data_IF_823294630344
#
_entry.id   IF_823294630344
#
_cell.length_a   1.000
_cell.length_b   1.000
_cell.length_c   1.000
_cell.angle_alpha   90.00
_cell.angle_beta   90.00
_cell.angle_gamma   90.00
#
_symmetry.space_group_name_H-M   'P 1'
#
loop_
_entity.id
_entity.type
_entity.pdbx_description
1 polymer ?
#
# COMPACT_ATOMS: atom_id res chain seq x y z
N UNK A 1 19.73 -51.59 -16.08
CA UNK A 1 20.65 -50.57 -15.23
C UNK A 1 20.98 -49.98 -16.21
N UNK A 2 20.83 -48.58 -16.51
CA UNK A 2 21.40 -47.54 -16.94
C UNK A 2 20.92 -45.94 -16.54
N UNK A 3 22.42 -45.79 -16.20
CA UNK A 3 22.27 -44.70 -15.46
C UNK A 3 22.06 -43.31 -16.33
N UNK A 4 21.30 -42.35 -16.49
CA UNK A 4 20.78 -41.41 -17.00
C UNK A 4 21.70 -40.39 -16.63
N UNK A 5 22.80 -39.82 -16.88
CA UNK A 5 23.49 -38.18 -16.19
C UNK A 5 22.23 -37.19 -16.27
N UNK A 6 22.05 -36.91 -15.48
CA UNK A 6 21.56 -35.14 -15.33
C UNK A 6 22.16 -34.13 -15.35
N UNK A 7 22.39 -33.52 -16.84
CA UNK A 7 23.21 -31.96 -16.83
C UNK A 7 22.84 -30.92 -16.18
N UNK A 8 22.24 -30.84 -15.01
CA UNK A 8 21.74 -29.01 -14.40
C UNK A 8 22.53 -27.89 -15.26
N UNK A 9 21.77 -27.61 -16.30
CA UNK A 9 22.32 -25.98 -16.85
C UNK A 9 21.07 -24.99 -15.87
N UNK A 10 22.33 -23.96 -15.66
CA UNK A 10 21.99 -23.20 -14.71
C UNK A 10 21.24 -22.04 -15.70
N UNK A 11 20.33 -21.87 -16.27
CA UNK A 11 19.81 -21.01 -17.22
C UNK A 11 19.29 -19.55 -16.15
N UNK A 12 19.68 -18.45 -15.88
CA UNK A 12 18.85 -17.44 -15.66
C UNK A 12 18.93 -16.46 -16.43
N UNK A 13 16.97 -16.30 -16.52
CA UNK A 13 16.66 -15.90 -17.80
C UNK A 13 16.95 -14.10 -16.99
N UNK A 14 17.59 -13.46 -18.19
CA UNK A 14 17.75 -11.87 -17.57
C UNK A 14 17.27 -11.23 -18.83
N UNK A 15 16.04 -10.62 -18.98
CA UNK A 15 15.49 -9.86 -20.21
C UNK A 15 16.21 -8.51 -20.45
N UNK A 16 16.82 -8.76 -20.91
CA UNK A 16 17.89 -7.52 -21.67
C UNK A 16 17.36 -7.29 -22.62
N UNK A 17 16.36 -5.84 -23.03
CA UNK A 17 16.58 -5.18 -24.16
C UNK A 17 17.57 -4.32 -24.77
N UNK A 18 18.08 -4.44 -25.92
CA UNK A 18 19.40 -3.71 -26.22
C UNK A 18 19.29 -2.46 -26.34
N UNK A 19 20.45 -2.05 -25.26
CA UNK A 19 21.09 -0.35 -25.59
C UNK A 19 22.27 -0.01 -25.05
N UNK A 20 23.28 -0.71 -25.25
CA UNK A 20 24.67 -0.04 -25.05
C UNK A 20 24.96 0.62 -23.27
N UNK A 21 25.92 -0.08 -22.84
CA UNK A 21 27.14 0.21 -21.67
C UNK A 21 27.55 -0.83 -20.70
N UNK A 22 28.56 -1.26 -20.44
CA UNK A 22 29.57 -1.82 -19.74
C UNK A 22 29.16 -0.80 -18.63
N UNK A 23 28.56 -2.28 -17.35
CA UNK A 23 29.65 -1.77 -15.82
C UNK A 23 29.54 -3.05 -15.20
N UNK A 24 30.95 -3.47 -14.63
CA UNK A 24 31.16 -4.40 -14.29
C UNK A 24 30.26 -4.22 -12.31
N UNK A 25 30.02 -5.33 -12.21
CA UNK A 25 29.56 -5.15 -10.62
C UNK A 25 30.33 -6.11 -9.78
N UNK A 26 31.04 -5.12 -8.41
CA UNK A 26 31.50 -5.97 -7.37
C UNK A 26 30.54 -6.77 -6.74
N UNK A 27 31.00 -7.83 -5.96
CA UNK A 27 29.90 -8.40 -4.69
C UNK A 27 30.35 -8.05 -3.58
N UNK A 28 29.31 -7.54 -2.98
CA UNK A 28 30.19 -7.24 -1.80
C UNK A 28 28.94 -8.22 -0.92
N UNK A 29 29.56 -9.31 -0.33
CA UNK A 29 29.17 -10.48 0.53
C UNK A 29 28.59 -10.02 1.95
N UNK A 30 27.58 -10.07 2.27
CA UNK A 30 27.05 -9.82 4.06
C UNK A 30 25.53 -9.64 3.99
N UNK A 31 24.65 -10.75 3.85
CA UNK A 31 23.63 -11.08 4.45
C UNK A 31 22.68 -12.41 4.16
N UNK A 32 22.11 -13.13 5.48
CA UNK A 32 22.16 -14.40 5.41
C UNK A 32 20.43 -14.41 5.04
N UNK A 33 20.15 -15.10 4.41
CA UNK A 33 18.24 -15.50 3.87
C UNK A 33 17.82 -15.13 2.65
N UNK A 34 17.89 -15.96 1.86
CA UNK A 34 16.90 -16.29 0.60
C UNK A 34 16.19 -17.26 0.62
N UNK A 35 15.09 -17.19 0.57
CA UNK A 35 13.63 -18.20 -0.51
C UNK A 35 13.76 -17.84 -2.02
N UNK A 36 14.32 -19.12 -2.87
CA UNK A 36 14.05 -18.92 -4.26
C UNK A 36 13.02 -20.65 -4.59
N UNK A 37 12.43 -19.65 -5.00
CA UNK A 37 10.91 -20.47 -5.69
C UNK A 37 11.63 -21.21 -6.58
N UNK A 38 11.76 -22.55 -7.16
CA UNK A 38 12.59 -22.88 -8.36
C UNK A 38 10.95 -23.38 -9.04
N UNK A 39 10.69 -23.19 -10.74
CA UNK A 39 9.68 -23.62 -11.75
C UNK A 39 10.52 -24.20 -12.54
N UNK A 40 10.74 -25.70 -12.81
CA UNK A 40 10.65 -26.48 -13.51
C UNK A 40 9.81 -26.87 -14.49
N UNK A 41 10.38 -26.22 -15.84
CA UNK A 41 10.10 -26.57 -17.03
C UNK A 41 10.45 -27.45 -17.81
N UNK A 42 9.63 -28.27 -18.66
CA UNK A 42 10.29 -29.43 -19.09
C UNK A 42 9.32 -29.13 -20.55
N UNK A 43 10.36 -29.67 -21.89
CA UNK A 43 9.37 -30.13 -22.98
C UNK A 43 9.87 -31.54 -22.99
N UNK A 44 8.27 -32.13 -23.47
CA UNK A 44 8.41 -33.62 -24.11
C UNK A 44 9.08 -33.85 -25.28
N UNK A 45 9.17 -35.12 -25.64
CA UNK A 45 9.49 -36.01 -26.86
C UNK A 45 8.82 -34.90 -27.84
N UNK A 46 7.69 -34.69 -27.76
CA UNK A 46 7.09 -33.26 -29.06
C UNK A 46 7.28 -31.99 -29.02
N UNK A 47 7.85 -31.70 -27.95
CA UNK A 47 7.91 -30.21 -28.34
C UNK A 47 6.88 -29.21 -27.60
N UNK A 48 6.34 -29.41 -27.12
CA UNK A 48 5.24 -29.13 -26.12
C UNK A 48 5.79 -28.72 -24.36
N UNK A 49 5.48 -27.33 -24.43
CA UNK A 49 6.00 -26.77 -23.07
C UNK A 49 4.97 -27.33 -21.33
N UNK A 50 5.30 -28.17 -20.74
CA UNK A 50 4.90 -28.78 -19.95
C UNK A 50 5.22 -28.35 -18.49
N UNK A 51 4.73 -27.37 -17.36
CA UNK A 51 4.73 -27.56 -16.01
C UNK A 51 5.11 -28.32 -15.13
N UNK A 52 6.55 -28.86 -14.70
CA UNK A 52 6.60 -30.22 -14.37
C UNK A 52 6.67 -30.37 -12.83
N UNK A 53 6.56 -29.44 -12.26
CA UNK A 53 5.86 -29.60 -10.75
C UNK A 53 7.04 -27.98 -9.63
N UNK A 54 5.97 -27.38 -8.83
CA UNK A 54 7.18 -26.20 -7.88
C UNK A 54 7.26 -27.48 -6.62
N UNK A 55 8.34 -27.23 -6.25
CA UNK A 55 8.69 -28.06 -4.61
C UNK A 55 9.19 -26.93 -3.97
N UNK A 56 8.80 -26.70 -2.78
CA UNK A 56 9.22 -26.23 -1.44
C UNK A 56 10.53 -26.32 -0.80
N UNK A 57 11.38 -26.08 -0.52
CA UNK A 57 12.56 -26.38 -0.45
C UNK A 57 12.47 -27.02 1.40
N UNK A 58 13.43 -27.55 1.72
CA UNK A 58 13.47 -27.81 3.34
C UNK A 58 14.96 -27.47 3.68
N UNK A 59 14.33 -26.54 5.01
CA UNK A 59 15.94 -26.06 5.50
C UNK A 59 16.97 -26.94 6.09
N UNK A 60 17.79 -27.12 5.60
CA UNK A 60 19.19 -27.23 6.33
C UNK A 60 19.95 -26.27 7.03
N UNK A 61 19.88 -26.39 8.46
CA UNK A 61 20.91 -25.74 9.25
C UNK A 61 22.30 -26.29 8.99
N UNK A 62 23.67 -26.01 9.01
CA UNK A 62 24.54 -26.28 8.99
C UNK A 62 25.61 -25.06 10.23
N UNK A 63 25.53 -26.14 11.19
CA UNK A 63 26.39 -25.45 12.62
C UNK A 63 27.47 -26.00 12.52
N UNK A 64 28.69 -24.79 12.31
CA UNK A 64 29.78 -24.67 12.78
C UNK A 64 30.15 -25.72 14.54
N UNK A 65 30.94 -26.61 14.26
CA UNK A 65 31.38 -27.37 15.65
C UNK A 65 32.43 -27.05 15.71
N UNK A 66 33.36 -26.56 17.03
CA UNK A 66 33.65 -26.76 17.89
C UNK A 66 33.72 -26.25 19.33
N UNK A 67 34.14 -27.28 20.31
CA UNK A 67 34.38 -27.87 21.74
C UNK A 67 34.02 -26.79 22.70
N UNK A 68 33.39 -26.34 24.00
CA UNK A 68 33.83 -27.10 25.54
C UNK A 68 34.47 -26.15 25.93
N UNK A 69 33.99 -25.41 27.52
CA UNK A 69 34.15 -25.75 28.43
C UNK A 69 33.32 -25.44 29.65
N UNK A 70 33.38 -26.57 30.70
CA UNK A 70 32.97 -26.70 32.22
C UNK A 70 31.75 -25.63 32.60
N UNK A 71 30.73 -26.07 33.19
CA UNK A 71 30.08 -26.79 34.47
C UNK A 71 30.00 -25.60 35.80
N UNK A 72 29.05 -25.09 36.11
CA UNK A 72 28.18 -24.79 37.17
C UNK A 72 27.18 -25.05 37.78
N UNK A 73 26.72 -25.90 38.91
CA UNK A 73 25.25 -26.66 38.90
C UNK A 73 24.71 -25.46 39.99
N UNK A 74 23.24 -25.33 39.42
CA UNK A 74 22.73 -24.29 40.70
C UNK A 74 20.97 -25.00 40.43
N UNK A 75 20.13 -25.43 41.76
CA UNK A 75 19.47 -25.97 41.45
C UNK A 75 18.24 -25.38 41.50
N UNK A 76 17.21 -25.40 40.98
CA UNK A 76 15.89 -25.64 40.86
C UNK A 76 15.28 -24.51 42.46
N UNK A 77 13.93 -23.57 41.75
CA UNK A 77 12.98 -23.37 42.41
C UNK A 77 11.52 -23.67 41.91
N UNK A 78 10.52 -24.00 42.23
CA UNK A 78 9.47 -24.15 41.29
C UNK A 78 7.89 -22.98 41.75
N UNK A 79 7.51 -22.42 41.14
CA UNK A 79 6.31 -21.82 41.96
C UNK A 79 6.01 -20.23 40.70
N UNK A 80 4.86 -19.94 40.35
CA UNK A 80 3.39 -20.42 40.92
C UNK A 80 2.44 -20.17 40.03
N UNK A 81 1.42 -20.72 39.38
CA UNK A 81 0.37 -20.68 39.17
C UNK A 81 -0.44 -19.05 39.21
N UNK A 82 -0.88 -18.41 38.42
CA UNK A 82 -1.88 -17.18 38.83
C UNK A 82 -2.59 -17.07 37.30
N UNK A 83 -3.86 -17.57 37.45
CA UNK A 83 -5.33 -17.43 37.63
C UNK A 83 -5.41 -16.63 36.61
N UNK A 84 -6.45 -17.38 35.52
CA UNK A 84 -7.62 -16.64 34.75
C UNK A 84 -7.87 -15.28 34.89
N UNK A 85 -7.63 -13.83 34.48
CA UNK A 85 -8.64 -13.00 34.41
C UNK A 85 -9.44 -12.53 33.61
N UNK A 86 -10.82 -13.33 33.02
CA UNK A 86 -11.42 -12.93 32.34
C UNK A 86 -12.11 -11.31 32.60
N UNK A 87 -11.74 -10.37 32.07
CA UNK A 87 -12.58 -9.81 32.23
C UNK A 87 -13.29 -9.29 31.55
N UNK A 88 -14.92 -9.16 31.54
CA UNK A 88 -16.18 -8.65 30.96
C UNK A 88 -15.72 -7.23 31.15
N UNK A 89 -15.67 -6.72 29.68
CA UNK A 89 -15.38 -4.75 30.10
C UNK A 89 -16.90 -4.57 28.92
N UNK A 90 -17.73 -3.74 29.66
CA UNK A 90 -18.64 -3.17 29.47
C UNK A 90 -18.55 -2.19 28.25
N UNK A 91 -19.72 -2.53 27.17
CA UNK A 91 -20.05 -1.96 26.01
C UNK A 91 -20.08 -0.52 26.35
N UNK A 92 -19.57 0.29 26.10
CA UNK A 92 -19.57 1.89 25.93
C UNK A 92 -20.22 1.99 24.55
N UNK A 93 -21.43 2.05 24.03
CA UNK A 93 -22.05 2.53 22.56
C UNK A 93 -21.48 4.19 22.32
N UNK A 94 -20.57 4.33 21.64
CA UNK A 94 -21.08 5.65 20.78
C UNK A 94 -20.41 5.31 19.75
N UNK A 95 -21.10 5.09 18.67
CA UNK A 95 -20.83 4.90 17.10
C UNK A 95 -22.00 5.73 16.70
N UNK A 96 -21.75 6.84 15.83
CA UNK A 96 -22.59 7.74 15.61
C UNK A 96 -23.64 6.95 14.49
N UNK A 97 -25.09 6.88 14.96
CA UNK A 97 -26.22 6.32 13.77
C UNK A 97 -26.13 7.48 12.53
N UNK A 98 -25.94 6.35 11.37
CA UNK A 98 -26.28 7.06 10.03
C UNK A 98 -27.22 5.90 9.58
N UNK A 99 -28.19 6.32 8.74
CA UNK A 99 -29.63 5.81 8.18
C UNK A 99 -29.45 4.76 7.26
N UNK A 100 -30.40 3.85 7.13
CA UNK A 100 -30.45 3.06 5.95
C UNK A 100 -30.03 2.14 5.40
N UNK A 101 -30.81 0.87 6.08
CA UNK A 101 -30.91 -0.36 5.67
C UNK A 101 -29.25 -1.10 5.17
N UNK A 102 -28.30 -1.27 5.71
CA UNK A 102 -27.54 -2.31 5.72
C UNK A 102 -27.51 -2.43 7.39
N UNK A 103 -27.31 -4.26 7.60
CA UNK A 103 -27.04 -4.67 8.76
C UNK A 103 -25.53 -4.19 9.02
N UNK A 104 -25.46 -3.58 10.34
CA UNK A 104 -24.08 -3.53 10.50
C UNK A 104 -23.92 -5.44 11.68
N UNK A 105 -23.26 -6.63 10.73
CA UNK A 105 -22.88 -7.09 11.42
C UNK A 105 -21.73 -7.14 12.11
N UNK A 106 -21.57 -6.76 13.63
CA UNK A 106 -20.48 -6.13 14.39
C UNK A 106 -19.72 -7.56 14.53
N UNK A 107 -18.98 -7.21 13.98
CA UNK A 107 -17.50 -8.50 13.95
C UNK A 107 -16.48 -7.46 14.24
N UNK A 108 -16.24 -7.53 15.62
CA UNK A 108 -15.28 -6.81 16.31
C UNK A 108 -13.65 -7.94 16.58
N UNK A 109 -13.07 -7.56 15.14
CA UNK A 109 -11.96 -8.26 14.95
C UNK A 109 -10.95 -7.88 15.63
N UNK A 110 -10.25 -8.28 16.63
CA UNK A 110 -9.42 -8.78 18.09
C UNK A 110 -8.59 -7.14 17.83
N UNK A 111 -9.05 -6.54 18.97
CA UNK A 111 -8.72 -5.25 19.43
C UNK A 111 -6.96 -5.44 19.36
N UNK A 112 -5.89 -5.44 19.23
CA UNK A 112 -4.37 -5.67 19.84
C UNK A 112 -4.54 -4.81 20.96
N UNK A 113 -3.87 -5.17 22.09
CA UNK A 113 -3.46 -4.03 23.22
C UNK A 113 -3.10 -2.97 22.87
N UNK A 114 -3.51 -1.96 23.21
CA UNK A 114 -3.48 -0.41 23.27
C UNK A 114 -2.13 -0.34 23.09
N UNK A 115 -1.04 -1.14 22.50
CA UNK A 115 0.09 -0.80 22.00
C UNK A 115 0.25 0.47 20.95
N UNK A 116 1.30 1.43 20.89
CA UNK A 116 1.37 2.38 19.98
C UNK A 116 1.29 1.73 18.52
N UNK A 117 0.10 1.74 17.87
CA UNK A 117 0.20 0.99 16.70
C UNK A 117 0.71 2.57 15.84
N UNK A 118 1.57 2.00 14.85
CA UNK A 118 2.99 2.57 14.01
C UNK A 118 2.55 2.31 13.15
N UNK A 119 2.52 0.90 12.08
CA UNK A 119 1.93 0.46 11.00
C UNK A 119 0.73 0.38 10.74
N UNK A 120 0.22 0.49 9.67
CA UNK A 120 -1.20 0.20 8.74
C UNK A 120 -0.85 -0.93 8.00
N UNK A 121 -0.24 -2.20 7.65
CA UNK A 121 -0.88 -2.59 6.36
C UNK A 121 -1.91 -3.49 5.86
N UNK A 122 -2.61 -2.81 4.31
CA UNK A 122 -3.76 -3.13 3.86
C UNK A 122 -2.92 -4.48 2.74
N UNK A 123 -3.84 -5.59 3.31
CA UNK A 123 -4.01 -6.66 2.27
C UNK A 123 -5.10 -7.36 1.97
N UNK A 124 -6.20 -6.29 1.75
CA UNK A 124 -7.58 -6.93 1.28
C UNK A 124 -7.53 -6.50 0.22
N UNK A 125 -7.95 -7.85 -0.96
CA UNK A 125 -7.62 -7.96 -1.94
C UNK A 125 -8.90 -7.39 -2.75
N UNK A 126 -10.30 -7.42 -1.91
CA UNK A 126 -11.72 -6.83 -2.80
C UNK A 126 -12.64 -6.61 -1.62
N UNK A 127 -12.84 -5.11 -1.45
CA UNK A 127 -13.65 -4.68 -0.75
C UNK A 127 -13.42 -2.81 -0.82
N UNK A 128 -14.13 -2.21 -0.47
CA UNK A 128 -14.45 -0.97 -0.08
C UNK A 128 -12.95 -1.22 1.73
N UNK A 129 -12.58 -0.01 1.90
CA UNK A 129 -11.38 -0.14 3.09
C UNK A 129 -11.89 1.58 3.62
N UNK A 130 -12.25 1.61 4.73
CA UNK A 130 -12.65 3.04 5.36
C UNK A 130 -11.20 3.28 6.49
N UNK A 131 -10.40 4.20 6.47
CA UNK A 131 -9.76 4.60 7.70
C UNK A 131 -9.84 5.95 8.18
N UNK A 132 -10.70 5.94 9.09
CA UNK A 132 -11.16 7.19 9.43
C UNK A 132 -10.70 7.62 11.67
N UNK A 133 -11.05 8.45 11.94
CA UNK A 133 -10.29 8.77 13.09
C UNK A 133 -11.68 8.04 14.02
N UNK A 134 -10.80 7.79 15.46
CA UNK A 134 -11.62 6.98 16.45
C UNK A 134 -11.23 7.52 17.81
N UNK A 135 -11.76 6.83 18.74
CA UNK A 135 -11.73 7.41 20.20
C UNK A 135 -10.43 5.82 20.51
N UNK A 136 -10.37 4.87 20.06
CA UNK A 136 -9.07 3.95 20.06
C UNK A 136 -8.87 3.25 18.66
N UNK A 137 -8.03 2.32 18.19
CA UNK A 137 -7.95 1.45 17.06
C UNK A 137 -8.81 0.56 17.14
N UNK A 138 -9.01 0.09 15.96
CA UNK A 138 -10.66 -0.73 15.61
C UNK A 138 -10.64 -1.07 14.78
N UNK A 139 -10.79 -2.39 14.62
CA UNK A 139 -11.15 -3.01 12.92
C UNK A 139 -12.73 -3.67 13.07
N UNK A 140 -13.63 -3.48 12.16
CA UNK A 140 -14.88 -3.55 12.23
C UNK A 140 -15.22 -3.94 10.66
N UNK A 141 -16.56 -4.39 10.22
CA UNK A 141 -16.64 -5.17 8.80
C UNK A 141 -18.06 -4.63 8.98
N UNK A 142 -18.35 -4.46 7.68
CA UNK A 142 -20.03 -4.38 7.06
C UNK A 142 -20.34 -5.25 5.53
N UNK A 143 -21.20 -6.08 6.15
CA UNK A 143 -21.19 -6.78 4.74
C UNK A 143 -20.74 -8.46 4.77
N UNK A 144 -18.96 -8.44 5.74
CA UNK A 144 -18.21 -9.45 5.50
C UNK A 144 -18.41 -10.26 6.99
N UNK A 145 -18.50 -11.30 6.95
CA UNK A 145 -17.74 -12.11 7.92
C UNK A 145 -16.76 -12.06 8.97
N UNK A 146 -16.83 -12.26 9.85
CA UNK A 146 -16.03 -11.81 11.16
C UNK A 146 -14.43 -12.88 10.58
N UNK A 147 -15.03 -14.28 10.51
CA UNK A 147 -14.13 -15.13 10.00
C UNK A 147 -13.52 -14.90 8.45
N UNK A 148 -13.67 -13.96 8.07
CA UNK A 148 -13.24 -13.90 6.31
C UNK A 148 -12.06 -12.41 6.75
N UNK A 149 -12.15 -11.78 7.60
CA UNK A 149 -10.74 -10.30 7.87
C UNK A 149 -9.65 -11.20 9.24
N UNK A 150 -8.73 -11.06 8.46
CA UNK A 150 -7.78 -11.31 10.00
C UNK A 150 -7.31 -10.46 10.63
N UNK A 151 -7.00 -9.83 11.29
CA UNK A 151 -6.28 -8.75 12.13
C UNK A 151 -5.04 -9.19 12.87
N UNK A 152 -3.22 -9.00 12.14
CA UNK A 152 -2.45 -9.69 12.98
C UNK A 152 -1.86 -7.98 13.88
N UNK A 153 -1.02 -8.01 14.49
CA UNK A 153 -0.24 -6.94 15.33
C UNK A 153 0.94 -7.88 15.13
N UNK A 154 2.02 -7.37 15.07
CA UNK A 154 3.46 -7.74 15.18
C UNK A 154 3.84 -6.20 16.17
N UNK A 155 3.70 -6.02 16.90
CA UNK A 155 4.65 -4.75 17.88
C UNK A 155 4.41 -3.54 17.31
N UNK A 156 3.10 -3.03 17.07
CA UNK A 156 2.52 -2.23 16.57
C UNK A 156 2.58 -2.32 15.01
N UNK A 157 3.05 -3.33 14.05
CA UNK A 157 2.69 -3.06 13.01
C UNK A 157 1.59 -4.05 12.56
N UNK A 158 0.28 -3.57 12.28
CA UNK A 158 -0.73 -4.04 12.23
C UNK A 158 -1.48 -4.36 10.68
N UNK A 159 -1.87 -5.66 10.52
CA UNK A 159 -1.96 -6.23 9.24
C UNK A 159 -3.63 -6.11 9.21
N UNK A 160 -4.24 -5.93 8.62
CA UNK A 160 -5.78 -6.39 8.17
C UNK A 160 -5.91 -6.78 6.70
N UNK A 161 -6.29 -7.92 6.81
CA UNK A 161 -5.72 -8.55 5.54
C UNK A 161 -7.27 -9.94 5.29
N UNK A 162 -7.66 -9.53 3.89
CA UNK A 162 -8.97 -10.72 3.51
C UNK A 162 -9.35 -10.45 2.02
N UNK A 163 -9.88 -10.17 1.61
CA UNK A 163 -10.87 -10.51 0.30
C UNK A 163 -10.79 -11.66 -0.13
N UNK A 164 -12.01 -12.19 -1.03
CA UNK A 164 -12.34 -13.20 -1.59
C UNK A 164 -12.59 -12.63 -3.09
N UNK A 165 -12.49 -13.40 -4.28
CA UNK A 165 -13.03 -13.09 -5.66
C UNK A 165 -14.60 -12.52 -5.30
N UNK A 166 -15.15 -13.33 -4.89
CA UNK A 166 -16.58 -13.10 -4.91
C UNK A 166 -17.37 -11.35 -4.36
N UNK A 167 -16.40 -11.07 -3.52
CA UNK A 167 -16.81 -10.18 -3.06
C UNK A 167 -16.77 -8.64 -3.96
N UNK A 168 -16.15 -8.79 -5.21
CA UNK A 168 -16.31 -7.76 -5.92
C UNK A 168 -17.80 -7.74 -6.81
N UNK A 169 -18.29 -8.74 -6.19
CA UNK A 169 -19.58 -8.26 -6.54
C UNK A 169 -21.11 -7.94 -5.71
N UNK A 170 -20.13 -7.40 -4.77
CA UNK A 170 -20.84 -6.81 -3.48
C UNK A 170 -20.57 -5.26 -3.01
N UNK A 171 -21.16 -4.50 -3.50
CA UNK A 171 -21.27 -3.06 -3.11
C UNK A 171 -21.41 -2.52 -1.76
N UNK A 172 -21.85 -3.52 -0.71
CA UNK A 172 -22.01 -3.32 0.65
C UNK A 172 -21.00 -3.80 1.58
N UNK A 173 -19.91 -4.17 1.20
CA UNK A 173 -18.67 -4.94 1.61
C UNK A 173 -17.71 -4.11 2.39
N UNK A 174 -17.61 -3.62 3.28
CA UNK A 174 -16.50 -2.72 3.83
C UNK A 174 -15.46 -3.23 5.31
N UNK A 175 -14.39 -2.95 4.95
CA UNK A 175 -13.60 -2.73 6.00
C UNK A 175 -13.46 -1.25 6.62
N UNK A 176 -13.79 -1.49 7.77
CA UNK A 176 -13.64 -0.02 8.57
C UNK A 176 -12.64 -0.20 9.49
N UNK A 177 -11.63 0.56 9.60
CA UNK A 177 -10.80 1.25 10.60
C UNK A 177 -10.91 2.30 11.01
N UNK A 178 -10.33 2.49 12.88
CA UNK A 178 -10.23 3.66 13.17
C UNK A 178 -9.20 3.36 13.85
N UNK A 179 -8.51 4.86 13.72
CA UNK A 179 -7.49 5.29 14.08
C UNK A 179 -7.48 6.50 15.24
N UNK A 180 -6.88 6.27 16.16
CA UNK A 180 -6.76 7.44 17.59
C UNK A 180 -6.45 8.87 16.81
N UNK A 181 -7.17 10.13 16.70
CA UNK A 181 -6.33 11.13 15.93
C UNK A 181 -5.74 11.75 17.09
N UNK A 182 -4.89 11.69 17.76
CA UNK A 182 -3.78 12.10 18.95
C UNK A 182 -2.13 10.71 18.10
N UNK A 183 -2.72 9.94 17.35
CA UNK A 183 -1.72 8.86 17.24
C UNK A 183 -0.99 9.35 15.63
N UNK A 184 0.16 9.77 15.55
CA UNK A 184 1.17 10.25 14.32
C UNK A 184 1.57 8.05 14.19
N UNK A 185 1.17 7.59 12.90
CA UNK A 185 1.49 6.49 12.06
C UNK A 185 2.95 6.69 11.10
N UNK A 186 4.01 5.56 11.74
CA UNK A 186 4.82 5.83 10.46
C UNK A 186 4.61 5.39 9.11
N UNK A 187 3.50 4.63 8.91
CA UNK A 187 3.11 3.97 7.02
C UNK A 187 1.71 3.86 7.64
N UNK A 188 1.00 4.10 6.55
CA UNK A 188 -0.04 2.88 6.13
C UNK A 188 0.13 2.35 4.38
N UNK A 189 0.35 1.41 4.50
CA UNK A 189 0.50 0.50 3.14
C UNK A 189 -0.75 0.01 2.30
N UNK A 190 -0.51 -0.66 1.21
CA UNK A 190 -1.86 -1.68 1.14
C UNK A 190 -1.43 -1.95 -0.73
N UNK A 191 -2.22 -2.75 -1.06
CA UNK A 191 -2.11 -3.40 -2.58
C UNK A 191 -3.86 -4.37 -2.81
N UNK A 192 -4.52 -3.30 -3.62
CA UNK A 192 -5.92 -4.04 -3.59
C UNK A 192 -6.58 -4.48 -5.08
N UNK A 193 -6.81 -5.29 -5.72
CA UNK A 193 -7.03 -5.37 -6.62
C UNK A 193 -8.44 -4.70 -7.20
N UNK A 194 -9.63 -4.98 -6.38
CA UNK A 194 -10.52 -4.34 -6.84
C UNK A 194 -11.30 -3.78 -5.20
N UNK A 195 -12.23 -2.16 -5.42
CA UNK A 195 -12.64 -1.51 -3.97
C UNK A 195 -11.85 -0.17 -4.08
N UNK A 196 -12.47 0.36 -2.74
CA UNK A 196 -12.17 1.95 -2.85
C UNK A 196 -11.28 1.79 -1.51
N UNK A 197 -10.56 2.95 -1.03
CA UNK A 197 -9.86 4.01 -0.16
C UNK A 197 -10.38 4.52 0.32
N UNK A 198 -10.99 4.89 1.25
CA UNK A 198 -11.22 6.06 1.51
C UNK A 198 -10.55 5.95 2.82
N UNK A 199 -9.56 7.22 3.34
CA UNK A 199 -8.44 7.66 4.39
C UNK A 199 -9.02 9.37 4.70
N UNK A 200 -9.76 9.34 6.03
CA UNK A 200 -9.98 10.89 6.73
C UNK A 200 -9.43 11.04 7.75
N UNK A 201 -8.79 12.09 7.67
CA UNK A 201 -8.25 12.93 8.89
C UNK A 201 -6.82 12.34 9.36
N UNK A 202 -6.33 11.84 8.79
CA UNK A 202 -5.29 10.81 9.62
C UNK A 202 -3.34 11.22 9.75
N UNK A 203 -2.75 11.18 10.30
CA UNK A 203 -1.67 12.05 10.54
C UNK A 203 -0.24 10.87 10.22
N UNK A 204 0.12 11.05 9.69
CA UNK A 204 1.24 9.51 9.46
C UNK A 204 2.61 10.04 8.38
N UNK A 205 3.61 9.22 8.57
CA UNK A 205 5.19 9.55 7.76
C UNK A 205 4.64 9.29 6.41
N UNK A 206 3.91 8.20 6.44
CA UNK A 206 3.94 7.20 4.46
C UNK A 206 2.75 6.74 4.35
N UNK A 207 1.87 7.50 3.23
CA UNK A 207 1.03 6.56 2.75
C UNK A 207 1.55 6.10 0.79
N UNK A 208 1.41 4.87 1.40
CA UNK A 208 1.60 4.10 -0.06
C UNK A 208 1.01 2.95 -0.57
N UNK A 209 0.01 3.24 -1.64
CA UNK A 209 -1.31 2.82 -2.04
C UNK A 209 -1.38 2.38 -3.59
N UNK A 210 -1.77 0.92 -3.62
CA UNK A 210 -1.92 0.59 -5.10
C UNK A 210 -3.10 0.13 -5.58
N UNK A 211 -4.11 0.42 -6.04
CA UNK A 211 -5.38 -0.09 -6.03
C UNK A 211 -5.25 -0.57 -8.25
N UNK A 212 -5.85 -1.62 -8.01
CA UNK A 212 -6.05 -1.88 -9.73
C UNK A 212 -7.19 -1.13 -10.52
N UNK A 213 -8.25 -1.10 -9.95
CA UNK A 213 -9.56 -1.13 -9.68
C UNK A 213 -10.04 -0.39 -8.88
N UNK A 214 -10.81 0.89 -8.94
CA UNK A 214 -11.17 1.38 -7.78
C UNK A 214 -10.47 3.08 -7.61
N UNK A 215 -11.22 3.41 -6.69
CA UNK A 215 -11.29 5.28 -6.55
C UNK A 215 -10.42 4.81 -5.26
N UNK A 216 -9.60 6.04 -4.76
CA UNK A 216 -8.58 6.62 -3.82
C UNK A 216 -8.58 7.76 -3.59
N UNK A 217 -9.78 7.99 -2.04
CA UNK A 217 -9.82 9.26 -1.57
C UNK A 217 -9.18 9.52 -0.33
N UNK A 218 -8.09 11.00 -0.42
CA UNK A 218 -7.25 10.73 0.97
C UNK A 218 -7.98 12.37 1.45
N UNK A 219 -8.70 12.02 2.63
CA UNK A 219 -9.48 13.63 2.81
C UNK A 219 -8.66 14.19 4.39
N UNK A 220 -8.41 15.59 4.30
CA UNK A 220 -8.21 16.12 5.35
C UNK A 220 -6.95 15.79 5.82
N UNK A 221 -5.87 14.90 5.41
CA UNK A 221 -5.18 13.78 6.03
C UNK A 221 -3.44 14.89 5.63
N UNK A 222 -2.77 14.77 6.68
CA UNK A 222 -1.53 14.92 6.49
C UNK A 222 -0.49 14.17 6.85
N UNK A 223 1.05 13.88 5.80
CA UNK A 223 1.96 13.03 5.47
C UNK A 223 3.11 13.52 5.29
N UNK A 224 3.85 13.25 5.62
CA UNK A 224 5.02 13.40 5.17
C UNK A 224 5.88 12.97 3.37
N UNK A 225 4.85 11.93 2.77
CA UNK A 225 5.22 11.46 1.80
C UNK A 225 3.42 10.34 1.32
N UNK A 226 2.98 10.52 0.33
CA UNK A 226 1.89 10.10 -0.45
C UNK A 226 2.09 9.40 -1.55
N UNK A 227 1.88 8.14 -1.57
CA UNK A 227 1.83 7.55 -3.30
C UNK A 227 0.55 6.77 -2.97
N UNK A 228 0.15 7.23 -4.99
CA UNK A 228 -1.26 6.31 -5.02
C UNK A 228 -0.70 5.89 -6.11
N UNK A 229 -0.92 4.64 -6.60
CA UNK A 229 -0.94 4.13 -7.83
C UNK A 229 -2.39 3.37 -8.59
N UNK A 230 -3.23 4.06 -9.24
CA UNK A 230 -4.45 3.42 -9.39
C UNK A 230 -4.12 3.40 -10.72
N UNK A 231 -4.67 1.78 -11.59
CA UNK A 231 -4.75 1.36 -12.94
C UNK A 231 -6.02 1.93 -13.80
N UNK A 232 -7.06 1.73 -13.20
CA UNK A 232 -8.52 2.64 -13.74
C UNK A 232 -9.39 2.65 -12.28
N UNK A 233 -9.76 3.88 -12.03
CA UNK A 233 -10.45 4.28 -11.15
C UNK A 233 -9.74 6.34 -10.65
N UNK A 234 -10.10 7.00 -9.60
CA UNK A 234 -9.96 7.93 -9.30
C UNK A 234 -8.64 8.24 -8.38
N UNK A 235 -8.12 9.47 -7.74
CA UNK A 235 -6.94 10.09 -6.94
C UNK A 235 -7.34 10.94 -6.29
N UNK A 236 -8.15 11.05 -4.92
CA UNK A 236 -8.53 12.27 -4.70
C UNK A 236 -7.85 12.47 -3.37
N UNK A 237 -7.26 13.93 -3.48
CA UNK A 237 -6.06 14.32 -2.25
C UNK A 237 -6.82 15.37 -2.02
N UNK A 238 -6.87 15.74 -0.54
CA UNK A 238 -7.20 16.68 0.11
C UNK A 238 -5.89 17.01 1.49
N UNK A 239 -5.39 17.77 1.39
CA UNK A 239 -4.61 17.89 2.93
C UNK A 239 -3.41 18.93 2.55
N UNK A 240 -2.34 18.14 3.45
CA UNK A 240 -1.38 18.78 3.68
C UNK A 240 -0.36 17.72 3.54
N UNK A 241 1.07 17.97 2.39
CA UNK A 241 1.44 16.71 2.17
C UNK A 241 3.31 17.43 1.97
N UNK A 242 4.07 16.93 2.92
CA UNK A 242 5.33 16.85 2.12
C UNK A 242 6.06 16.45 1.16
N UNK A 243 5.76 15.51 0.43
CA UNK A 243 5.63 14.77 -0.85
C UNK A 243 4.51 14.32 -0.95
N UNK A 244 3.57 14.46 -2.33
CA UNK A 244 2.31 13.79 -2.97
C UNK A 244 2.56 13.53 -4.44
N UNK A 245 2.53 11.90 -4.39
CA UNK A 245 2.61 11.60 -5.62
C UNK A 245 1.46 10.50 -6.48
N UNK A 246 0.87 10.91 -7.70
CA UNK A 246 -0.19 9.98 -8.11
C UNK A 246 -0.15 9.66 -9.21
N UNK A 247 -0.01 8.41 -10.09
CA UNK A 247 -0.08 7.68 -11.18
C UNK A 247 -1.42 6.96 -11.68
N UNK A 248 -2.29 7.66 -12.24
CA UNK A 248 -3.69 7.01 -12.74
C UNK A 248 -3.63 6.92 -14.13
N UNK A 249 -3.76 5.24 -14.57
CA UNK A 249 -3.79 5.39 -16.06
C UNK A 249 -5.01 5.61 -16.76
N UNK A 250 -6.45 5.55 -16.08
CA UNK A 250 -7.66 5.53 -16.68
C UNK A 250 -8.76 6.38 -15.79
N UNK A 251 -9.27 7.68 -15.77
CA UNK A 251 -9.96 8.12 -14.64
C UNK A 251 -8.83 9.30 -14.52
N UNK A 252 -9.32 9.89 -13.27
CA UNK A 252 -9.06 11.46 -13.00
C UNK A 252 -8.20 11.53 -11.61
N UNK A 253 -7.22 12.43 -11.34
CA UNK A 253 -6.86 12.86 -10.06
C UNK A 253 -7.10 14.30 -9.58
N UNK A 254 -7.42 14.63 -8.34
CA UNK A 254 -7.43 15.74 -8.02
C UNK A 254 -6.56 15.73 -6.89
N UNK A 255 -6.00 16.83 -6.65
CA UNK A 255 -5.43 17.70 -5.80
C UNK A 255 -6.28 18.98 -5.12
N UNK A 256 -6.15 18.85 -3.76
CA UNK A 256 -6.96 20.04 -3.24
C UNK A 256 -5.91 20.26 -1.75
N UNK A 257 -4.83 21.01 -1.63
CA UNK A 257 -4.33 21.50 -0.56
C UNK A 257 -2.73 21.68 -1.03
N UNK A 258 -1.92 21.63 -0.03
CA UNK A 258 -0.50 22.41 0.28
C UNK A 258 0.33 20.77 -0.14
N UNK A 259 1.60 20.79 -0.89
CA UNK A 259 2.27 19.81 -0.98
C UNK A 259 3.81 20.35 -1.02
N UNK A 260 4.78 19.93 -0.72
CA UNK A 260 6.16 20.66 -0.65
C UNK A 260 6.77 19.99 -2.57
N UNK A 261 6.34 18.63 -2.39
CA UNK A 261 6.49 18.49 -3.95
C UNK A 261 5.26 17.35 -4.16
N UNK A 262 4.55 17.94 -5.77
CA UNK A 262 3.57 17.06 -6.17
C UNK A 262 3.87 16.64 -7.41
N UNK A 263 3.99 15.39 -7.32
CA UNK A 263 3.77 14.79 -9.05
C UNK A 263 2.99 14.11 -9.57
N UNK A 264 1.78 14.49 -10.18
CA UNK A 264 0.86 14.01 -10.92
C UNK A 264 1.21 13.04 -12.26
N UNK A 265 0.54 12.16 -12.32
CA UNK A 265 0.60 11.60 -13.91
C UNK A 265 -0.54 10.87 -13.88
N UNK A 266 -0.96 10.84 -15.04
CA UNK A 266 -2.15 10.60 -15.89
C UNK A 266 -2.27 10.09 -17.31
N UNK A 267 -2.53 8.88 -17.72
CA UNK A 267 -2.76 8.75 -19.28
C UNK A 267 -3.86 9.20 -20.18
N UNK A 268 -4.96 8.57 -19.60
CA UNK A 268 -6.15 8.98 -19.92
C UNK A 268 -7.13 9.74 -19.06
N UNK A 269 -7.78 10.49 -19.17
CA UNK A 269 -8.97 11.01 -18.49
C UNK A 269 -8.13 12.35 -17.77
N UNK A 270 -8.41 13.22 -16.56
CA UNK A 270 -8.37 14.10 -16.27
C UNK A 270 -7.29 14.78 -15.08
N UNK A 271 -6.86 15.48 -15.10
CA UNK A 271 -6.01 15.92 -13.41
C UNK A 271 -6.50 17.26 -13.13
N UNK A 272 -7.42 17.72 -12.00
CA UNK A 272 -7.30 18.71 -11.23
C UNK A 272 -6.89 19.31 -9.97
N UNK A 273 -6.41 20.24 -9.95
CA UNK A 273 -5.07 20.86 -8.72
C UNK A 273 -5.20 22.11 -8.72
N UNK A 274 -5.88 22.20 -7.28
CA UNK A 274 -6.23 23.24 -6.33
C UNK A 274 -5.21 23.87 -5.45
N UNK A 275 -4.52 24.68 -5.20
CA UNK A 275 -3.07 24.68 -4.63
C UNK A 275 -3.28 26.08 -3.64
N UNK A 276 -2.99 25.79 -2.05
CA UNK A 276 -3.44 26.97 -1.40
C UNK A 276 -2.47 27.70 -0.91
N UNK A 277 -1.49 27.64 -1.92
CA UNK A 277 -0.62 28.45 -1.63
C UNK A 277 0.04 28.79 -3.18
N UNK A 278 0.35 29.92 -3.34
CA UNK A 278 1.10 30.76 -4.60
C UNK A 278 2.55 30.47 -4.67
N UNK A 279 3.08 30.44 -3.84
CA UNK A 279 4.69 29.99 -3.41
C UNK A 279 4.81 28.70 -4.41
N UNK A 280 4.99 28.26 -5.31
CA UNK A 280 5.19 27.35 -6.68
C UNK A 280 5.66 27.42 -7.74
N UNK A 281 6.78 26.54 -8.14
CA UNK A 281 7.03 26.53 -9.61
C UNK A 281 6.22 25.23 -9.91
N UNK A 282 5.67 25.87 -10.92
CA UNK A 282 4.41 24.84 -11.79
C UNK A 282 4.53 24.06 -13.42
N UNK A 283 5.13 23.06 -13.87
CA UNK A 283 5.27 22.52 -14.93
C UNK A 283 4.50 21.68 -15.37
N UNK A 284 3.46 21.49 -16.52
CA UNK A 284 2.54 21.14 -16.71
C UNK A 284 2.38 20.83 -18.13
N UNK A 285 2.53 19.05 -18.65
CA UNK A 285 2.60 18.67 -19.74
C UNK A 285 1.40 18.25 -19.97
N UNK A 286 0.94 18.08 -21.32
CA UNK A 286 -0.62 17.26 -21.78
C UNK A 286 -0.43 16.75 -23.35
N UNK A 287 0.05 15.89 -23.52
CA UNK A 287 0.40 15.78 -25.16
C UNK A 287 -0.83 15.66 -26.12
N UNK A 288 -1.50 15.32 -25.58
CA UNK A 288 -3.00 15.10 -26.09
C UNK A 288 -4.40 15.67 -25.60
N UNK A 289 -4.20 17.29 -25.31
CA UNK A 289 -5.04 17.44 -24.44
C UNK A 289 -5.20 19.36 -24.05
N UNK A 290 -5.96 19.72 -23.33
CA UNK A 290 -5.83 21.07 -23.50
C UNK A 290 -5.35 21.27 -21.29
N UNK A 291 -4.69 22.17 -21.46
CA UNK A 291 -3.93 22.11 -20.73
C UNK A 291 -4.82 23.76 -19.76
N UNK A 292 -5.06 24.00 -18.84
CA UNK A 292 -5.90 25.28 -18.11
C UNK A 292 -5.28 25.80 -16.84
N UNK A 293 -4.65 26.75 -16.36
CA UNK A 293 -3.77 27.75 -15.72
C UNK A 293 -4.62 28.59 -15.18
N UNK A 294 -5.53 29.08 -14.15
CA UNK A 294 -5.83 29.97 -13.86
C UNK A 294 -6.61 31.01 -14.51
N UNK A 295 -7.83 30.40 -15.65
CA UNK A 295 -8.88 30.63 -16.58
C UNK A 295 -8.28 30.73 -17.89
N UNK A 296 -6.86 30.25 -17.66
CA UNK A 296 -6.68 30.41 -19.23
C UNK A 296 -6.04 29.07 -19.60
N UNK A 297 -5.75 29.07 -21.29
CA UNK A 297 -6.06 27.30 -21.97
C UNK A 297 -5.03 27.48 -22.86
N UNK A 298 -4.09 26.59 -22.44
CA UNK A 298 -2.75 26.43 -23.27
C UNK A 298 -2.85 25.02 -24.61
N UNK A 299 -2.89 25.53 -24.96
CA UNK A 299 -2.69 24.19 -26.66
C UNK A 299 -1.51 23.77 -27.39
N UNK A 300 -0.13 24.31 -26.57
CA UNK A 300 1.01 23.83 -26.77
C UNK A 300 1.86 22.59 -26.09
N UNK A 301 1.03 21.75 -25.27
CA UNK A 301 1.15 20.42 -24.67
C UNK A 301 2.04 20.90 -23.99
N UNK A 302 2.60 22.34 -23.36
CA UNK A 302 3.11 22.58 -22.44
C UNK A 302 2.96 24.20 -21.80
N UNK A 303 2.97 24.19 -20.34
CA UNK A 303 2.72 25.30 -19.61
C UNK A 303 3.71 25.14 -18.29
N UNK A 304 3.83 26.30 -17.63
CA UNK A 304 4.23 26.66 -16.34
C UNK A 304 4.36 27.86 -15.90
N UNK A 305 4.19 28.00 -14.43
CA UNK A 305 4.02 29.12 -13.47
C UNK A 305 4.54 28.86 -12.72
N UNK A 306 5.19 30.40 -12.22
CA UNK A 306 5.67 30.73 -10.91
C UNK A 306 7.50 30.77 -11.15
N UNK A 307 8.03 30.88 -9.92
CA UNK A 307 9.25 31.08 -9.51
C UNK A 307 10.19 29.81 -9.41
N UNK A 308 10.97 29.61 -10.58
CA UNK A 308 11.40 28.58 -10.47
C UNK A 308 12.71 28.00 -9.16
N UNK A 309 12.90 29.26 -8.00
CA UNK A 309 13.78 28.85 -7.16
C UNK A 309 12.62 28.92 -5.91
N UNK A 310 11.29 29.05 -6.16
CA UNK A 310 10.42 28.33 -5.25
C UNK A 310 10.38 27.04 -4.34
N UNK A 311 10.35 27.12 -3.41
CA UNK A 311 10.55 26.39 -2.31
C UNK A 311 9.60 24.99 -2.42
N UNK A 312 8.87 25.20 -2.99
CA UNK A 312 7.65 24.04 -3.06
C UNK A 312 7.66 23.93 -5.13
N UNK A 313 7.18 22.74 -5.51
CA UNK A 313 7.28 22.16 -6.54
C UNK A 313 6.38 21.43 -7.55
N UNK A 314 5.73 21.43 -8.60
CA UNK A 314 4.28 20.75 -8.73
C UNK A 314 4.61 20.52 -10.70
N UNK A 315 5.24 18.82 -10.79
CA UNK A 315 4.90 18.36 -12.05
C UNK A 315 3.60 17.52 -12.68
N UNK A 316 3.11 18.33 -13.13
CA UNK A 316 2.02 17.14 -13.77
C UNK A 316 1.65 17.20 -15.53
N UNK A 317 1.70 15.88 -15.48
CA UNK A 317 1.70 15.17 -16.72
C UNK A 317 0.82 14.65 -17.23
N UNK A 318 -0.26 14.68 -18.22
CA UNK A 318 -1.13 13.75 -18.88
C UNK A 318 -0.96 13.42 -20.21
N UNK A 319 -1.10 12.42 -20.54
CA UNK A 319 -1.42 11.92 -21.79
C UNK A 319 -1.98 12.48 -22.79
N UNK A 320 -3.19 11.74 -22.36
CA UNK A 320 -4.37 12.55 -23.23
C UNK A 320 -5.64 12.70 -21.90
N UNK A 321 -6.16 14.13 -22.66
CA UNK A 321 -7.57 14.67 -21.85
C UNK A 321 -7.22 16.35 -21.47
N UNK A 322 -7.84 16.43 -20.22
CA UNK A 322 -7.56 17.90 -19.34
C UNK A 322 -6.45 18.23 -18.13
N UNK A 323 -6.18 19.40 -17.95
CA UNK A 323 -5.14 19.37 -16.84
C UNK A 323 -5.23 20.95 -16.48
N UNK A 324 -6.46 21.00 -15.91
CA UNK A 324 -6.50 22.14 -14.70
C UNK A 324 -5.90 22.45 -13.34
N UNK A 325 -5.25 23.65 -13.26
CA UNK A 325 -4.60 24.48 -12.52
C UNK A 325 -5.09 25.58 -11.42
N UNK A 326 -5.39 25.66 -10.36
CA UNK A 326 -5.60 27.13 -9.92
C UNK A 326 -4.78 27.21 -8.52
N UNK A 327 -4.64 28.57 -8.19
CA UNK A 327 -3.85 28.85 -7.34
C UNK A 327 -4.50 29.66 -6.73
N UNK A 328 -3.95 29.69 -4.63
CA UNK A 328 -4.52 30.67 -3.97
C UNK A 328 -6.00 30.92 -3.20
N UNK A 329 -6.96 30.11 -4.19
CA UNK A 329 -8.25 29.82 -3.26
C UNK A 329 -7.94 29.48 -1.85
#
# INVERSE_FOLDING_TARGET
MTKKKKICLLVGVLLVIAGLGLFGFTVVQGATGFHSKYISIGMDEDGELGLLNIHDSVKYSVSPVTEVSQVEEVQIESSSASENGTASIENSADVPSADGSGKIENSAAVIPDNGDIRELNLAVEYAEVKIRPGKAFGVTTRGIGADQITVTNDNGAVTVSGGQEEWMYHDDYEVIITVPSDVKLESVQGTMSVGDVEIERLNTALIDLKVETGNVSIEETSADYAVVNCTTGEADFSGNFGTAEAEVKTGQIDFEGTAGTLNLKGTTGEIDVELRSSDYWVEVTCENGVIEMNDREFFDGYASFGDQSAANKANISLTTGEVSVEFGR
#
